data_IF_801930250368
#
_entry.id   IF_801930250368
#
_cell.length_a   1.000
_cell.length_b   1.000
_cell.length_c   1.000
_cell.angle_alpha   90.00
_cell.angle_beta   90.00
_cell.angle_gamma   90.00
#
_symmetry.space_group_name_H-M   'P 1'
#
loop_
_entity.id
_entity.type
_entity.pdbx_description
1 polymer ?
#
# COMPACT_ATOMS: atom_id res chain seq x y z
N UNK A 1 41.75 20.81 -6.64
CA UNK A 1 40.85 19.45 -6.41
C UNK A 1 39.46 20.02 -5.97
N UNK A 2 38.86 20.65 -6.83
CA UNK A 2 37.52 21.13 -6.20
C UNK A 2 36.36 19.40 -5.68
N UNK A 3 36.30 19.39 -4.84
CA UNK A 3 35.39 18.56 -4.43
C UNK A 3 34.07 19.14 -4.59
N UNK A 4 33.04 18.87 -5.91
CA UNK A 4 31.75 19.05 -5.20
C UNK A 4 31.10 18.33 -5.04
N UNK A 5 30.60 18.78 -3.69
CA UNK A 5 29.67 18.03 -2.23
C UNK A 5 28.01 18.12 -3.67
N UNK A 6 27.85 17.10 -4.16
CA UNK A 6 26.49 16.79 -4.75
C UNK A 6 25.60 16.56 -3.32
N UNK A 7 24.75 17.49 -3.05
CA UNK A 7 23.78 17.18 -1.71
C UNK A 7 22.58 16.41 -2.70
N UNK A 8 22.64 14.95 -2.54
CA UNK A 8 21.67 14.36 -3.19
C UNK A 8 20.34 14.88 -1.82
N UNK A 9 19.36 15.58 -2.76
CA UNK A 9 18.29 15.54 -1.91
C UNK A 9 17.38 14.41 -1.99
N UNK A 10 17.39 13.36 -1.53
CA UNK A 10 16.57 12.53 -1.35
C UNK A 10 15.13 13.20 -1.02
N UNK A 11 13.66 13.34 -1.99
CA UNK A 11 12.80 13.53 -2.02
C UNK A 11 12.16 12.51 -0.85
N UNK A 12 12.42 11.91 0.32
CA UNK A 12 11.58 11.09 0.70
C UNK A 12 10.28 11.72 1.53
N UNK A 13 8.78 11.01 0.59
CA UNK A 13 7.44 11.92 1.24
C UNK A 13 7.81 11.88 2.28
N UNK A 14 8.18 12.58 3.16
CA UNK A 14 8.08 12.56 5.02
C UNK A 14 6.55 13.40 5.14
N UNK A 15 5.89 13.73 4.33
CA UNK A 15 4.44 14.25 4.75
C UNK A 15 3.91 13.41 4.78
N UNK A 16 2.14 13.19 5.85
CA UNK A 16 1.70 12.33 5.61
C UNK A 16 1.92 10.85 5.34
N UNK A 17 2.60 10.38 6.42
CA UNK A 17 3.39 9.21 6.82
C UNK A 17 2.86 8.87 7.95
N UNK A 18 1.80 7.77 8.06
CA UNK A 18 1.41 7.13 9.08
C UNK A 18 2.30 6.86 10.66
N UNK A 19 1.85 7.66 11.44
CA UNK A 19 2.60 7.10 12.79
C UNK A 19 2.82 5.20 13.17
N UNK A 20 4.39 5.13 13.64
CA UNK A 20 4.79 3.65 12.94
C UNK A 20 4.85 2.89 14.72
N UNK A 21 3.97 4.33 15.78
CA UNK A 21 4.37 3.66 17.14
C UNK A 21 3.20 2.84 17.48
N UNK A 22 3.26 2.09 18.63
CA UNK A 22 2.39 1.14 18.89
C UNK A 22 2.33 1.14 20.73
N UNK A 23 1.23 1.24 21.06
CA UNK A 23 0.80 1.56 22.55
C UNK A 23 0.63 -0.33 23.07
N UNK A 24 1.70 -1.06 23.66
CA UNK A 24 0.71 -1.92 24.10
C UNK A 24 -0.47 -1.57 25.43
N UNK A 25 -1.41 -2.28 25.12
CA UNK A 25 -2.70 -1.85 26.22
C UNK A 25 -2.01 -3.17 27.70
N UNK A 26 -1.26 -1.73 28.77
CA UNK A 26 -0.99 -2.15 29.98
C UNK A 26 -2.08 -2.23 30.77
N UNK A 27 -2.96 -2.61 31.51
CA UNK A 27 -3.87 -2.66 31.97
C UNK A 27 -3.83 -2.84 33.58
N UNK A 28 -3.56 -2.10 34.75
CA UNK A 28 -2.92 -2.35 35.74
C UNK A 28 -3.40 -3.63 36.49
N UNK A 29 -2.62 -4.71 37.02
CA UNK A 29 -2.93 -5.44 37.95
C UNK A 29 -3.64 -7.20 37.22
N UNK A 30 -3.47 -6.72 36.06
CA UNK A 30 -3.56 -7.88 35.22
C UNK A 30 -2.91 -8.25 34.16
N UNK A 31 -2.57 -9.49 33.96
CA UNK A 31 -1.92 -10.38 32.78
C UNK A 31 -2.85 -10.83 31.98
N UNK A 32 -2.54 -10.55 30.82
CA UNK A 32 -3.23 -10.99 29.42
C UNK A 32 -2.06 -11.78 28.65
N UNK A 33 -2.48 -12.76 28.25
CA UNK A 33 -1.84 -13.94 27.21
C UNK A 33 -2.37 -13.37 25.68
N UNK A 34 -1.44 -13.02 24.98
CA UNK A 34 -1.66 -12.48 23.39
C UNK A 34 -2.23 -14.09 22.80
N UNK A 35 -3.61 -13.95 21.86
CA UNK A 35 -3.59 -15.34 21.26
C UNK A 35 -3.81 -15.26 19.89
N UNK A 36 -4.81 -13.79 19.34
CA UNK A 36 -4.42 -13.61 18.29
C UNK A 36 -4.51 -12.47 17.70
N UNK A 37 -3.60 -12.09 16.44
CA UNK A 37 -3.41 -10.78 15.65
C UNK A 37 -4.30 -10.67 14.44
N UNK A 38 -4.48 -9.65 14.30
CA UNK A 38 -4.88 -9.76 12.72
C UNK A 38 -5.01 -8.21 12.37
N UNK A 39 -4.05 -7.60 11.39
CA UNK A 39 -3.64 -6.49 11.18
C UNK A 39 -4.40 -6.14 9.62
N UNK A 40 -4.93 -5.23 9.98
CA UNK A 40 -5.62 -4.72 8.71
C UNK A 40 -4.74 -3.26 8.06
N UNK A 41 -4.46 -3.25 7.03
CA UNK A 41 -3.86 -1.96 6.40
C UNK A 41 -3.96 -1.35 4.81
N UNK A 42 -4.15 -0.33 4.66
CA UNK A 42 -4.42 0.10 3.50
C UNK A 42 -3.09 0.06 2.63
N UNK A 43 -3.30 -0.09 1.22
CA UNK A 43 -1.65 -0.09 0.40
C UNK A 43 -0.91 1.19 1.13
N UNK A 44 0.18 1.38 0.55
CA UNK A 44 1.16 2.33 0.76
C UNK A 44 0.95 3.65 -0.27
N UNK A 45 2.12 4.79 -0.03
CA UNK A 45 2.13 5.40 -1.37
C UNK A 45 2.21 4.87 -2.41
N UNK A 46 1.46 5.56 -3.63
CA UNK A 46 0.88 5.12 -4.98
C UNK A 46 1.08 6.47 -6.04
N UNK A 47 1.07 5.68 -7.63
CA UNK A 47 0.58 7.24 -8.45
C UNK A 47 -0.41 7.37 -8.10
N UNK A 48 -1.15 8.47 -8.56
CA UNK A 48 -2.90 8.78 -8.68
C UNK A 48 -3.42 8.05 -9.58
N UNK A 49 -4.63 7.77 -9.41
CA UNK A 49 -5.39 6.78 -10.35
C UNK A 49 -6.02 8.06 -11.42
N UNK A 50 -5.54 9.17 -11.84
CA UNK A 50 -6.26 10.09 -12.81
C UNK A 50 -5.26 10.87 -13.08
N UNK A 51 -4.86 11.49 -14.29
CA UNK A 51 -3.77 12.07 -14.78
C UNK A 51 -4.19 13.61 -15.48
N UNK A 52 -4.68 14.22 -14.17
CA UNK A 52 -4.85 15.50 -13.96
C UNK A 52 -4.03 16.47 -14.36
N UNK A 53 -2.68 16.36 -14.79
CA UNK A 53 -1.76 17.36 -14.78
C UNK A 53 -1.50 17.08 -16.35
N UNK A 54 -0.88 18.19 -17.24
CA UNK A 54 -0.03 17.76 -18.39
C UNK A 54 1.32 16.52 -17.89
N UNK A 55 1.67 15.91 -19.20
CA UNK A 55 2.42 14.85 -18.39
C UNK A 55 4.07 14.98 -18.43
N UNK A 56 4.47 16.69 -18.81
CA UNK A 56 5.59 17.24 -18.04
C UNK A 56 5.43 17.94 -16.77
N UNK A 57 4.09 18.14 -16.32
CA UNK A 57 4.14 18.62 -15.06
C UNK A 57 3.62 17.54 -13.88
N UNK A 58 3.68 16.27 -14.37
CA UNK A 58 3.35 15.43 -13.07
C UNK A 58 4.72 14.60 -12.35
N UNK A 59 5.68 15.42 -12.93
CA UNK A 59 7.08 15.17 -11.83
C UNK A 59 7.88 13.80 -11.93
N UNK A 60 8.47 13.32 -11.17
CA UNK A 60 8.65 11.65 -11.30
C UNK A 60 8.05 11.05 -10.56
N UNK A 61 7.75 9.83 -11.33
CA UNK A 61 6.91 8.75 -10.32
C UNK A 61 7.89 7.72 -10.59
N UNK A 62 8.28 7.38 -9.38
CA UNK A 62 9.17 5.62 -9.51
C UNK A 62 8.20 4.25 -8.93
N UNK A 63 7.64 3.20 -9.48
CA UNK A 63 7.03 2.19 -9.44
C UNK A 63 8.05 1.04 -9.72
N UNK A 64 9.20 1.11 -10.22
CA UNK A 64 9.97 0.03 -10.36
C UNK A 64 11.58 0.59 -10.64
N UNK A 65 12.36 -0.23 -9.85
CA UNK A 65 13.96 -0.52 -9.80
C UNK A 65 14.62 -1.55 -9.44
N UNK A 66 16.00 -1.13 -9.53
CA UNK A 66 16.44 -2.27 -8.48
C UNK A 66 16.19 -2.36 -7.37
N UNK A 67 15.92 -1.49 -6.64
CA UNK A 67 15.67 -1.59 -4.66
C UNK A 67 14.55 -1.39 -4.70
N UNK A 68 13.58 -2.11 -6.02
CA UNK A 68 12.21 -2.22 -5.20
C UNK A 68 11.79 -3.23 -4.38
N UNK A 69 11.08 -2.98 -3.40
CA UNK A 69 10.97 -4.21 -2.58
C UNK A 69 10.08 -4.87 -2.79
N UNK A 70 9.43 -4.89 -3.89
CA UNK A 70 8.12 -5.93 -4.51
C UNK A 70 8.63 -5.26 -6.35
N UNK A 71 9.05 -5.38 -6.70
CA UNK A 71 9.81 -5.50 -8.09
C UNK A 71 8.24 -6.09 -8.81
N UNK A 72 7.98 -5.79 -10.01
CA UNK A 72 7.40 -6.28 -10.96
C UNK A 72 8.32 -7.42 -11.99
N UNK A 73 8.52 -8.10 -10.78
CA UNK A 73 8.99 -9.80 -11.41
C UNK A 73 7.85 -10.62 -10.78
N UNK A 74 8.44 -12.12 -11.50
CA UNK A 74 7.21 -12.90 -11.26
C UNK A 74 8.69 -14.24 -11.43
N UNK A 75 8.47 -15.13 -10.30
CA UNK A 75 9.69 -16.82 -10.80
C UNK A 75 8.52 -17.57 -10.85
N UNK A 76 8.93 -17.92 -12.56
CA UNK A 76 8.54 -18.92 -13.00
C UNK A 76 9.03 -19.97 -13.72
N UNK A 77 8.81 -21.79 -13.78
CA UNK A 77 7.87 -22.04 -13.01
C UNK A 77 8.05 -22.61 -11.89
N UNK A 78 7.02 -23.21 -10.61
CA UNK A 78 7.57 -23.13 -9.32
C UNK A 78 8.62 -24.07 -8.82
N UNK A 79 8.68 -24.87 -9.98
CA UNK A 79 10.06 -25.67 -9.71
C UNK A 79 11.35 -25.30 -10.93
N UNK A 80 12.17 -25.24 -9.75
CA UNK A 80 13.35 -24.28 -10.53
C UNK A 80 12.89 -23.17 -11.31
N UNK A 81 12.47 -22.30 -10.66
CA UNK A 81 11.80 -20.84 -11.25
C UNK A 81 13.22 -20.03 -12.27
N UNK A 82 12.44 -19.56 -13.29
CA UNK A 82 13.18 -18.37 -13.84
C UNK A 82 12.94 -17.18 -13.39
N UNK A 83 13.13 -16.25 -13.09
CA UNK A 83 13.10 -14.35 -12.73
C UNK A 83 12.70 -13.96 -14.10
N UNK A 84 11.51 -13.47 -13.93
CA UNK A 84 10.86 -12.81 -15.22
C UNK A 84 10.57 -11.47 -14.86
N UNK A 85 10.57 -10.56 -15.26
CA UNK A 85 10.72 -8.87 -15.54
C UNK A 85 9.31 -8.59 -16.36
N UNK A 86 8.84 -7.83 -16.21
CA UNK A 86 7.60 -6.93 -16.87
C UNK A 86 8.44 -5.37 -16.77
N UNK A 87 8.33 -5.19 -18.05
CA UNK A 87 9.14 -3.72 -17.98
C UNK A 87 7.95 -2.67 -18.75
N UNK A 88 7.24 -1.70 -18.19
CA UNK A 88 6.74 -0.81 -18.21
C UNK A 88 7.67 0.33 -19.93
N UNK A 89 7.36 0.41 -20.67
CA UNK A 89 8.02 1.45 -21.71
C UNK A 89 7.34 2.75 -21.65
N UNK A 90 9.03 3.58 -21.00
CA UNK A 90 8.68 4.92 -20.48
C UNK A 90 8.28 6.17 -21.35
N UNK A 91 8.17 5.43 -22.41
CA UNK A 91 7.01 6.92 -23.11
C UNK A 91 5.72 6.49 -22.89
N UNK A 92 5.11 5.62 -22.72
CA UNK A 92 3.96 5.22 -22.29
C UNK A 92 3.28 5.04 -20.85
N UNK A 93 4.35 5.31 -20.00
CA UNK A 93 4.00 5.23 -18.41
C UNK A 93 3.17 6.67 -18.26
N UNK A 94 1.77 6.38 -17.83
CA UNK A 94 0.97 7.73 -17.67
C UNK A 94 1.63 8.91 -16.74
N UNK A 95 2.34 8.12 -15.40
CA UNK A 95 2.81 8.47 -14.60
C UNK A 95 4.79 8.61 -14.88
N UNK A 96 5.83 9.30 -15.38
CA UNK A 96 6.68 9.12 -15.93
C UNK A 96 7.99 9.05 -14.57
N UNK A 97 8.76 8.01 -14.81
CA UNK A 97 9.17 7.13 -15.95
C UNK A 97 8.51 6.10 -15.97
N UNK A 98 8.01 5.22 -14.70
CA UNK A 98 7.62 4.07 -15.41
C UNK A 98 6.36 3.65 -14.14
N UNK A 99 5.73 4.33 -13.53
CA UNK A 99 4.12 3.95 -13.29
C UNK A 99 2.69 4.22 -13.88
N UNK A 100 2.66 3.18 -13.56
CA UNK A 100 0.41 3.53 -14.20
C UNK A 100 -0.28 3.95 -13.11
N UNK A 101 -1.75 4.06 -13.96
CA UNK A 101 -2.36 4.73 -12.89
C UNK A 101 -2.71 4.23 -11.45
N UNK A 102 -2.07 4.31 -10.43
CA UNK A 102 -2.50 3.88 -9.23
C UNK A 102 -1.50 2.77 -8.83
N UNK A 103 -0.68 2.44 -9.21
CA UNK A 103 0.48 1.63 -9.04
C UNK A 103 1.49 2.20 -7.47
N UNK A 104 2.00 1.28 -7.21
CA UNK A 104 2.48 1.57 -5.53
C UNK A 104 3.76 2.08 -6.11
N UNK A 105 4.19 3.09 -5.20
CA UNK A 105 5.50 3.90 -5.68
C UNK A 105 6.67 3.16 -4.78
N UNK A 106 7.76 3.27 -5.46
CA UNK A 106 9.00 2.32 -3.74
C UNK A 106 8.71 3.68 -2.78
N UNK A 107 8.37 3.92 -2.16
CA UNK A 107 8.30 5.15 -1.29
C UNK A 107 7.19 4.36 -0.68
N UNK A 108 5.92 4.24 -1.21
CA UNK A 108 5.00 2.81 -0.66
C UNK A 108 5.33 1.45 -0.11
N UNK A 109 6.56 1.09 -1.04
CA UNK A 109 7.32 -0.42 -0.39
C UNK A 109 7.80 -0.15 0.25
N UNK A 110 8.55 0.67 0.52
CA UNK A 110 9.72 0.62 2.07
C UNK A 110 8.61 1.10 3.32
N UNK A 111 7.57 2.19 2.92
CA UNK A 111 6.25 2.04 4.08
C UNK A 111 6.19 0.89 4.77
N UNK A 112 5.43 0.00 3.77
CA UNK A 112 4.80 -1.46 4.33
C UNK A 112 5.72 -2.23 4.69
N UNK A 113 7.87 -2.23 4.27
CA UNK A 113 8.38 -3.21 4.68
C UNK A 113 8.48 -2.37 6.37
N UNK A 114 8.87 -0.86 6.32
CA UNK A 114 9.22 -0.62 7.78
C UNK A 114 8.62 -0.83 8.78
N UNK A 115 6.68 -0.86 8.02
CA UNK A 115 5.44 -1.35 8.96
C UNK A 115 5.86 -3.11 9.76
N UNK A 116 6.17 -3.66 8.73
CA UNK A 116 6.50 -5.11 8.79
C UNK A 116 7.91 -5.41 10.00
N UNK A 117 8.61 -4.48 9.94
CA UNK A 117 9.78 -4.65 10.72
C UNK A 117 9.76 -4.38 12.10
N UNK A 118 8.20 -3.45 12.05
CA UNK A 118 8.19 -2.68 13.61
C UNK A 118 7.14 -3.69 14.27
N UNK A 119 6.13 -4.35 13.40
CA UNK A 119 5.50 -5.57 14.00
C UNK A 119 6.52 -6.53 14.07
N UNK A 120 7.66 -7.04 13.18
CA UNK A 120 8.75 -7.64 14.10
C UNK A 120 9.28 -7.82 15.14
N UNK A 121 9.76 -6.82 15.56
CA UNK A 121 10.16 -5.93 17.02
C UNK A 121 9.18 -6.64 17.98
N UNK A 122 7.46 -6.27 17.97
CA UNK A 122 6.55 -6.77 18.82
C UNK A 122 6.53 -7.77 18.60
N UNK A 123 6.13 -8.37 17.80
CA UNK A 123 5.33 -9.78 17.71
C UNK A 123 6.56 -10.93 18.20
N UNK A 124 7.60 -10.88 17.41
CA UNK A 124 8.76 -12.14 17.65
C UNK A 124 9.95 -11.90 19.04
N UNK A 125 10.65 -10.29 18.94
CA UNK A 125 11.54 -9.70 19.82
C UNK A 125 10.97 -9.65 20.99
N UNK A 126 10.06 -8.92 21.19
CA UNK A 126 9.49 -8.44 22.64
C UNK A 126 8.56 -9.57 22.92
N UNK A 127 7.51 -10.34 22.31
CA UNK A 127 6.45 -10.81 22.66
C UNK A 127 6.38 -12.44 22.80
N UNK A 128 7.52 -12.67 21.45
CA UNK A 128 7.76 -14.26 21.45
C UNK A 128 6.18 -14.89 20.91
N UNK A 129 5.28 -14.40 20.47
CA UNK A 129 4.42 -14.71 19.63
C UNK A 129 4.46 -15.19 18.52
N UNK A 130 4.63 -15.10 17.66
CA UNK A 130 5.17 -15.76 16.37
C UNK A 130 6.56 -16.09 15.92
N UNK A 131 6.60 -17.18 15.29
CA UNK A 131 7.61 -17.86 15.25
C UNK A 131 9.17 -16.58 14.52
N UNK A 132 10.55 -17.90 14.93
CA UNK A 132 11.60 -16.88 13.80
C UNK A 132 11.04 -16.85 12.12
N UNK A 133 11.32 -17.86 11.60
CA UNK A 133 10.74 -18.20 10.42
C UNK A 133 9.36 -18.27 9.93
N UNK A 134 9.17 -18.41 8.36
CA UNK A 134 7.42 -17.75 7.93
C UNK A 134 7.22 -19.44 8.09
N UNK A 135 6.15 -19.51 8.94
CA UNK A 135 5.41 -20.54 9.03
C UNK A 135 3.78 -20.58 8.52
N UNK A 136 3.54 -21.31 7.19
CA UNK A 136 2.10 -20.98 6.78
C UNK A 136 1.08 -21.11 7.35
N UNK A 137 1.46 -22.23 8.45
CA UNK A 137 -0.04 -23.11 9.11
C UNK A 137 -0.37 -21.37 10.00
N UNK A 138 1.06 -20.97 10.94
CA UNK A 138 0.41 -19.70 11.35
C UNK A 138 0.64 -18.32 11.68
N UNK A 139 0.76 -18.04 10.37
CA UNK A 139 0.80 -16.73 9.43
C UNK A 139 -0.01 -16.71 7.99
N UNK A 140 -1.69 -15.92 7.95
CA UNK A 140 -1.63 -16.22 6.61
C UNK A 140 -1.94 -14.74 6.19
N UNK A 141 -1.12 -14.27 4.65
CA UNK A 141 -1.78 -13.09 4.28
C UNK A 141 -2.59 -13.18 3.80
N UNK A 142 -3.60 -12.46 3.24
CA UNK A 142 -4.34 -11.57 2.31
C UNK A 142 -4.12 -10.48 1.76
N UNK A 143 -4.63 -9.81 0.48
CA UNK A 143 -5.17 -8.65 -0.31
C UNK A 143 -5.97 -8.48 -1.18
N UNK A 144 -6.81 -7.39 -1.90
CA UNK A 144 -7.34 -7.31 -2.51
C UNK A 144 -6.66 -7.67 -3.90
N UNK A 145 -7.60 -8.02 -5.18
CA UNK A 145 -6.83 -7.87 -6.25
C UNK A 145 -5.99 -7.45 -7.16
N UNK A 146 -5.86 -5.96 -6.83
CA UNK A 146 -4.99 -5.31 -6.96
C UNK A 146 -3.42 -5.08 -6.91
N UNK A 147 -3.12 -4.85 -8.01
CA UNK A 147 -1.58 -4.98 -7.68
C UNK A 147 -0.73 -4.43 -6.60
N UNK A 148 -1.03 -2.94 -6.63
CA UNK A 148 -0.48 -1.87 -5.27
C UNK A 148 -0.89 -2.87 -3.94
N UNK A 149 -2.19 -3.32 -3.89
CA UNK A 149 -2.45 -4.16 -2.57
C UNK A 149 -1.53 -5.38 -2.41
N UNK A 150 -1.39 -5.68 -3.55
CA UNK A 150 -0.58 -7.15 -3.43
C UNK A 150 1.10 -6.67 -3.24
N UNK A 151 1.64 -6.05 -3.76
CA UNK A 151 2.79 -5.07 -3.88
C UNK A 151 3.13 -5.06 -1.94
N UNK A 152 2.17 -4.09 -1.69
CA UNK A 152 2.18 -3.90 -0.46
C UNK A 152 2.19 -4.81 0.80
N UNK A 153 1.15 -5.98 0.45
CA UNK A 153 1.42 -7.22 1.28
C UNK A 153 2.81 -7.54 1.15
N UNK A 154 3.58 -7.89 0.16
CA UNK A 154 4.88 -8.33 -0.28
C UNK A 154 5.78 -7.67 0.36
N UNK A 155 5.91 -6.31 0.04
CA UNK A 155 6.58 -5.42 0.99
C UNK A 155 6.74 -5.65 2.68
N UNK A 156 5.09 -5.68 3.10
CA UNK A 156 5.24 -5.58 4.86
C UNK A 156 5.65 -7.19 4.84
N UNK A 157 5.15 -8.33 4.32
CA UNK A 157 5.57 -9.25 4.58
C UNK A 157 7.41 -9.71 4.33
N UNK A 158 7.91 -9.00 3.46
CA UNK A 158 9.58 -9.17 3.65
C UNK A 158 10.41 -8.32 4.64
N UNK A 159 8.90 -7.36 5.22
CA UNK A 159 9.23 -6.70 6.51
C UNK A 159 9.24 -7.29 7.51
N UNK A 160 8.29 -8.26 7.86
CA UNK A 160 7.60 -9.06 9.00
C UNK A 160 8.40 -10.35 9.39
N UNK A 161 8.97 -10.67 8.22
CA UNK A 161 10.40 -11.89 7.77
C UNK A 161 10.89 -11.91 6.53
N UNK A 162 11.89 -11.77 6.94
CA UNK A 162 13.12 -11.97 5.92
C UNK A 162 13.47 -13.31 5.29
N UNK A 163 13.38 -13.52 4.25
CA UNK A 163 13.19 -14.65 3.06
C UNK A 163 14.57 -15.65 4.05
N UNK A 164 13.98 -16.71 4.52
CA UNK A 164 14.94 -17.73 4.96
C UNK A 164 15.86 -18.11 3.91
N UNK A 165 14.81 -18.81 2.58
CA UNK A 165 15.77 -19.18 1.46
C UNK A 165 15.54 -18.72 0.67
N UNK A 166 16.24 -18.39 -0.48
CA UNK A 166 15.92 -18.06 -2.51
C UNK A 166 14.93 -18.63 -2.93
N UNK A 167 14.26 -19.46 -2.58
CA UNK A 167 12.99 -20.79 -2.93
C UNK A 167 12.29 -20.48 -2.22
N UNK A 168 11.90 -19.43 -0.98
CA UNK A 168 11.29 -19.92 0.13
C UNK A 168 9.93 -18.96 -0.92
N UNK A 169 8.59 -19.90 -0.64
CA UNK A 169 7.08 -19.28 -1.09
C UNK A 169 6.65 -18.78 -0.03
N UNK A 170 6.33 -17.14 -0.58
CA UNK A 170 5.20 -16.69 0.29
C UNK A 170 3.59 -16.55 -0.15
N UNK A 171 3.02 -17.18 0.19
CA UNK A 171 1.29 -17.55 -0.24
C UNK A 171 0.36 -16.01 0.16
N UNK A 172 0.38 -15.68 -0.69
CA UNK A 172 -0.90 -14.05 -0.42
C UNK A 172 -2.12 -14.89 -1.29
N UNK A 173 -3.32 -15.02 -0.49
CA UNK A 173 -4.18 -15.30 -1.44
C UNK A 173 -5.00 -14.02 -1.12
N UNK A 174 -5.74 -14.09 -2.79
CA UNK A 174 -6.56 -12.53 -3.28
C UNK A 174 -8.01 -12.90 -3.74
N UNK A 175 -9.08 -11.85 -3.32
CA UNK A 175 -10.05 -12.14 -3.73
C UNK A 175 -10.13 -11.65 -5.36
N UNK A 176 -11.36 -11.72 -6.18
CA UNK A 176 -11.10 -11.16 -7.95
C UNK A 176 -11.64 -9.73 -8.02
N UNK A 177 -11.27 -8.71 -8.66
CA UNK A 177 -11.69 -7.40 -8.92
C UNK A 177 -13.32 -7.70 -8.92
N UNK A 178 -14.18 -8.25 -9.14
CA UNK A 178 -15.41 -8.15 -9.07
C UNK A 178 -16.21 -8.93 -7.66
N UNK A 179 -15.24 -9.59 -6.87
CA UNK A 179 -15.88 -10.39 -5.68
C UNK A 179 -14.58 -10.19 -4.33
N UNK A 180 -14.85 -9.36 -3.69
CA UNK A 180 -13.96 -9.70 -2.54
C UNK A 180 -14.69 -8.94 -1.44
N UNK A 181 -14.47 -9.33 -0.15
CA UNK A 181 -15.13 -8.66 1.23
C UNK A 181 -14.41 -7.73 1.72
N UNK A 182 -13.07 -7.46 1.34
CA UNK A 182 -12.58 -6.23 1.41
C UNK A 182 -12.72 -5.20 1.12
N UNK A 183 -13.33 -5.20 -0.54
CA UNK A 183 -14.13 -3.97 -0.75
C UNK A 183 -15.69 -4.73 -1.34
N UNK A 184 -16.54 -4.20 -0.43
CA UNK A 184 -17.71 -3.79 -0.65
C UNK A 184 -18.42 -3.02 -1.82
N UNK A 185 -19.02 -3.50 -2.94
CA UNK A 185 -19.37 -2.97 -3.67
C UNK A 185 -20.92 -2.96 -3.27
N UNK A 186 -21.59 -1.46 -4.11
CA UNK A 186 -23.32 -1.14 -4.00
C UNK A 186 -23.81 -2.62 -4.36
N UNK A 187 -23.11 -2.89 -5.55
CA UNK A 187 -23.79 -3.86 -6.18
C UNK A 187 -24.39 -5.35 -5.31
N UNK A 188 -23.49 -5.22 -4.33
CA UNK A 188 -23.25 -6.76 -3.56
C UNK A 188 -24.13 -6.82 -2.49
N UNK A 189 -24.89 -5.62 -1.86
CA UNK A 189 -25.65 -5.27 -0.68
C UNK A 189 -26.69 -4.07 -1.19
N UNK A 190 -27.94 -4.68 -0.95
CA UNK A 190 -28.86 -3.52 -1.08
C UNK A 190 -28.85 -3.01 -0.01
N UNK A 191 -29.08 -3.30 1.26
CA UNK A 191 -29.00 -2.62 2.48
C UNK A 191 -28.15 -1.51 2.10
N UNK A 192 -26.56 -1.89 1.68
CA UNK A 192 -25.61 -0.55 1.28
C UNK A 192 -25.88 0.05 0.57
N UNK A 193 -26.41 -0.09 -0.34
CA UNK A 193 -27.16 0.61 -1.57
C UNK A 193 -27.82 1.98 -0.94
N UNK A 194 -28.76 1.18 -0.12
CA UNK A 194 -29.86 2.44 0.51
C UNK A 194 -29.58 2.96 1.56
N UNK A 195 -28.28 2.70 2.69
CA UNK A 195 -27.39 3.47 3.34
C UNK A 195 -26.93 4.56 2.78
N UNK A 196 -26.05 4.20 1.42
CA UNK A 196 -25.31 5.07 0.74
C UNK A 196 -26.10 5.94 -0.08
N UNK A 197 -27.00 6.00 -0.20
CA UNK A 197 -28.08 6.92 -1.06
C UNK A 197 -28.56 7.74 0.02
N UNK A 198 -29.33 7.08 1.00
CA UNK A 198 -29.50 7.81 2.31
C UNK A 198 -28.42 9.17 2.66
N UNK A 199 -27.67 8.36 2.92
CA UNK A 199 -26.61 9.26 4.06
C UNK A 199 -26.02 10.20 2.68
N UNK A 200 -25.64 10.14 1.04
CA UNK A 200 -25.36 10.85 0.38
C UNK A 200 -26.51 11.89 -0.15
N UNK A 201 -27.60 11.84 -0.03
CA UNK A 201 -28.48 12.43 -0.22
C UNK A 201 -29.01 13.08 1.24
N UNK A 202 -28.76 13.04 2.51
CA UNK A 202 -28.77 13.72 3.88
C UNK A 202 -28.52 14.93 3.20
N UNK A 203 -28.95 16.03 4.03
CA UNK A 203 -28.75 17.44 4.75
C UNK A 203 -27.20 17.63 4.95
N UNK A 204 -26.99 16.84 5.71
CA UNK A 204 -25.23 15.89 6.00
C UNK A 204 -24.19 16.35 5.39
N UNK A 205 -24.54 15.62 4.39
CA UNK A 205 -23.97 15.42 3.33
C UNK A 205 -23.68 16.15 2.44
N UNK A 206 -24.85 17.28 2.14
CA UNK A 206 -24.79 18.10 1.48
C UNK A 206 -24.40 19.19 1.96
N UNK A 207 -24.31 19.43 2.92
CA UNK A 207 -23.68 20.70 3.77
C UNK A 207 -22.19 20.62 3.66
N UNK A 208 -21.55 19.41 3.70
CA UNK A 208 -20.15 18.86 3.86
C UNK A 208 -19.48 19.05 2.53
N UNK A 209 -20.41 18.81 1.16
CA UNK A 209 -20.23 18.78 0.21
C UNK A 209 -19.67 20.05 0.24
N UNK A 210 -21.02 21.41 0.22
CA UNK A 210 -20.79 22.58 0.03
C UNK A 210 -19.85 23.21 0.32
N UNK A 211 -19.59 23.19 1.68
CA UNK A 211 -18.19 23.80 2.59
C UNK A 211 -16.80 22.82 1.90
N UNK A 212 -16.57 21.85 1.76
CA UNK A 212 -15.19 21.43 0.98
C UNK A 212 -15.42 22.36 -0.72
N UNK A 213 -16.64 21.77 -1.62
CA UNK A 213 -16.52 22.86 -3.00
C UNK A 213 -15.74 24.04 -2.21
N UNK A 214 -16.27 25.06 -1.67
CA UNK A 214 -15.41 26.41 -1.54
C UNK A 214 -14.13 26.54 -1.13
N UNK A 215 -13.33 25.59 -0.15
CA UNK A 215 -11.94 24.96 0.08
C UNK A 215 -11.07 24.74 -1.62
N UNK A 216 -11.95 23.67 -2.37
CA UNK A 216 -11.24 22.92 -3.40
C UNK A 216 -11.28 23.56 -4.47
N UNK A 217 -12.14 24.76 -4.76
CA UNK A 217 -12.51 25.55 -5.75
C UNK A 217 -11.14 26.22 -6.75
N UNK A 218 -10.46 26.74 -6.00
CA UNK A 218 -9.08 27.09 -6.90
C UNK A 218 -8.55 26.23 -7.70
N UNK A 219 -8.41 24.65 -6.98
CA UNK A 219 -7.99 23.29 -7.22
C UNK A 219 -8.84 22.89 -8.81
N UNK A 220 -9.91 23.03 -8.27
CA UNK A 220 -10.81 22.44 -9.65
C UNK A 220 -10.62 23.40 -10.79
N UNK A 221 -10.73 24.78 -10.75
CA UNK A 221 -10.17 25.77 -12.00
C UNK A 221 -8.67 25.52 -12.19
N UNK A 222 -8.15 24.75 -11.60
CA UNK A 222 -6.78 24.97 -11.94
C UNK A 222 -6.37 24.12 -12.68
N UNK A 223 -7.27 23.16 -12.66
CA UNK A 223 -7.14 21.28 -12.64
C UNK A 223 -8.46 21.32 -13.67
N UNK A 224 -9.26 22.56 -14.37
CA UNK A 224 -10.11 22.42 -15.63
C UNK A 224 -11.04 21.11 -15.85
N UNK A 225 -11.19 20.71 -14.15
CA UNK A 225 -12.28 19.49 -14.12
C UNK A 225 -13.39 19.98 -14.08
N UNK A 226 -14.81 19.57 -14.44
CA UNK A 226 -15.88 19.76 -14.40
C UNK A 226 -16.01 18.47 -12.86
N UNK A 227 -16.81 19.49 -12.18
CA UNK A 227 -18.09 18.41 -11.11
C UNK A 227 -18.90 17.47 -11.72
#
# INVERSE_FOLDING_TARGET
>A
MLFAFSSFVASTIDECVAPREYSILDVPGKNYTLKYVSVLTRHGARSPLDPFLERQQRGIWRCDSEDAQAAHMESNPVVKPRRVKTILDNRFAEYPPNCKLGDLIIDGMIQHKLLGQKLRELYYEKLHFIPEYLDPTVVFARCTAYDRTFRSAISFMSGLYEPADPNEVLEITTGSPSSDSLRPKKDFCKDFNTMANDYFGSKEFTDYYQETLNSVQPVINYLNVTD
#
